data_IF_838725512189
#
_entry.id   IF_838725512189
#
_cell.length_a   1.000
_cell.length_b   1.000
_cell.length_c   1.000
_cell.angle_alpha   90.00
_cell.angle_beta   90.00
_cell.angle_gamma   90.00
#
_symmetry.space_group_name_H-M   'P 1'
#
loop_
_entity.id
_entity.type
_entity.pdbx_description
1 polymer ?
#
# COMPACT_ATOMS: atom_id res chain seq x y z
N UNK A 1 28.17 -35.43 -15.29
CA UNK A 1 28.73 -34.55 -14.23
C UNK A 1 27.90 -33.45 -14.55
N UNK A 2 28.77 -33.22 -15.88
CA UNK A 2 28.58 -31.81 -16.81
C UNK A 2 26.83 -31.57 -17.09
N UNK A 3 26.16 -32.69 -17.28
CA UNK A 3 24.96 -32.61 -17.79
C UNK A 3 24.18 -31.99 -16.44
N UNK A 4 23.84 -32.65 -15.23
CA UNK A 4 23.60 -32.18 -13.95
C UNK A 4 23.78 -30.31 -13.65
N UNK A 5 24.90 -30.14 -14.31
CA UNK A 5 24.99 -28.63 -14.08
C UNK A 5 23.93 -27.82 -14.83
N UNK A 6 24.49 -28.06 -16.46
CA UNK A 6 23.57 -27.73 -17.19
C UNK A 6 22.37 -27.74 -16.91
N UNK A 7 21.32 -28.73 -16.41
CA UNK A 7 20.28 -29.02 -16.16
C UNK A 7 19.77 -28.08 -14.59
N UNK A 8 20.72 -28.04 -13.43
CA UNK A 8 20.79 -26.91 -12.40
C UNK A 8 20.94 -25.07 -12.96
N UNK A 9 21.40 -24.67 -13.80
CA UNK A 9 21.40 -23.67 -14.43
C UNK A 9 20.34 -23.18 -15.24
N UNK A 10 19.48 -24.19 -15.76
CA UNK A 10 18.43 -24.38 -16.59
C UNK A 10 17.30 -24.00 -15.65
N UNK A 11 16.86 -25.03 -14.74
CA UNK A 11 15.90 -24.71 -13.71
C UNK A 11 15.91 -23.60 -12.91
N UNK A 12 17.04 -22.83 -12.23
CA UNK A 12 17.58 -21.66 -12.05
C UNK A 12 17.45 -20.66 -12.77
N UNK A 13 17.54 -20.73 -14.02
CA UNK A 13 16.83 -19.53 -15.34
C UNK A 13 15.20 -19.21 -15.20
N UNK A 14 14.89 -20.59 -15.07
CA UNK A 14 13.48 -20.92 -15.60
C UNK A 14 12.71 -20.16 -13.87
N UNK A 15 13.40 -20.41 -12.92
CA UNK A 15 12.50 -19.71 -11.73
C UNK A 15 12.73 -17.81 -11.39
N UNK A 16 14.43 -18.10 -12.20
CA UNK A 16 14.55 -16.72 -11.93
C UNK A 16 13.96 -15.58 -13.28
N UNK A 17 13.45 -15.93 -14.00
CA UNK A 17 12.50 -15.44 -15.38
C UNK A 17 11.26 -15.16 -15.00
N UNK A 18 10.45 -16.23 -14.09
CA UNK A 18 9.04 -15.83 -13.75
C UNK A 18 9.33 -14.77 -12.13
N UNK A 19 10.36 -14.99 -11.12
CA UNK A 19 10.61 -13.48 -10.15
C UNK A 19 10.83 -12.41 -11.09
N UNK A 20 11.94 -12.22 -11.87
CA UNK A 20 11.74 -11.28 -12.89
C UNK A 20 10.40 -10.40 -13.34
N UNK A 21 10.06 -11.42 -14.10
CA UNK A 21 8.45 -10.78 -14.51
C UNK A 21 7.71 -9.74 -13.25
N UNK A 22 7.75 -10.82 -11.85
CA UNK A 22 6.66 -10.42 -11.30
C UNK A 22 7.27 -8.81 -10.47
N UNK A 23 8.41 -8.49 -10.67
CA UNK A 23 9.27 -7.38 -9.90
C UNK A 23 9.39 -6.59 -11.55
N UNK A 24 9.40 -6.72 -12.31
CA UNK A 24 9.03 -5.81 -14.02
C UNK A 24 7.80 -5.23 -13.67
N UNK A 25 6.37 -6.55 -13.56
CA UNK A 25 5.47 -5.85 -13.43
C UNK A 25 4.90 -5.40 -12.61
N UNK A 26 5.41 -5.19 -11.01
CA UNK A 26 5.15 -4.43 -9.80
C UNK A 26 5.84 -3.17 -10.27
N UNK A 27 7.36 -2.82 -10.59
CA UNK A 27 7.45 -1.35 -11.27
C UNK A 27 6.72 -0.89 -12.33
N UNK A 28 6.73 -1.32 -12.86
CA UNK A 28 5.72 -0.69 -14.12
C UNK A 28 4.18 -0.27 -13.34
N UNK A 29 3.39 -1.42 -12.56
CA UNK A 29 2.62 -1.19 -11.65
C UNK A 29 2.36 0.32 -11.19
N UNK A 30 3.92 0.51 -10.34
CA UNK A 30 4.15 1.73 -9.27
C UNK A 30 4.84 2.66 -9.86
N UNK A 31 5.25 2.54 -11.02
CA UNK A 31 6.36 3.43 -11.99
C UNK A 31 4.92 4.22 -13.10
N UNK A 32 3.85 3.81 -13.05
CA UNK A 32 2.74 4.59 -14.11
C UNK A 32 1.90 5.21 -13.18
N UNK A 33 1.82 5.02 -11.63
CA UNK A 33 0.84 5.46 -10.86
C UNK A 33 1.35 6.37 -10.12
N UNK A 34 1.83 7.49 -10.99
CA UNK A 34 2.68 8.49 -10.16
C UNK A 34 1.54 9.51 -9.11
N UNK A 35 0.14 8.64 -9.16
CA UNK A 35 -0.52 9.29 -8.03
C UNK A 35 -1.14 8.10 -7.08
N UNK A 36 -0.66 6.84 -7.08
CA UNK A 36 -1.36 6.35 -6.02
C UNK A 36 -0.65 5.97 -4.57
N UNK A 37 -1.16 7.52 -3.91
CA UNK A 37 -0.35 7.81 -2.76
C UNK A 37 -0.74 6.35 -1.71
N UNK A 38 -0.13 5.55 -1.78
CA UNK A 38 -0.35 4.52 -0.82
C UNK A 38 -0.63 4.73 0.70
N UNK A 39 -0.23 6.05 1.20
CA UNK A 39 -0.24 6.79 2.21
C UNK A 39 -1.75 7.01 2.18
N UNK A 40 -2.68 7.46 1.51
CA UNK A 40 -4.24 7.77 1.12
C UNK A 40 -4.71 6.97 2.24
N UNK A 41 -4.53 5.53 1.52
CA UNK A 41 -5.18 4.40 1.61
C UNK A 41 -4.80 3.80 3.30
N UNK A 42 -3.86 4.04 3.57
CA UNK A 42 -3.08 4.06 5.06
C UNK A 42 -3.70 5.12 5.64
N UNK A 43 -3.77 5.96 5.44
CA UNK A 43 -4.50 7.19 6.41
C UNK A 43 -5.62 7.37 6.75
N UNK A 44 -6.64 6.78 5.55
CA UNK A 44 -8.37 6.46 5.80
C UNK A 44 -8.70 5.28 6.71
N UNK A 45 -7.46 4.41 6.59
CA UNK A 45 -7.70 2.66 7.79
C UNK A 45 -7.40 3.20 8.91
N UNK A 46 -6.37 4.21 9.23
CA UNK A 46 -5.80 4.64 10.37
C UNK A 46 -6.69 5.74 10.70
N UNK A 47 -7.35 6.92 10.65
CA UNK A 47 -8.52 7.11 10.90
C UNK A 47 -9.73 6.81 11.35
N UNK A 48 -10.22 5.22 10.59
CA UNK A 48 -10.97 5.16 10.80
C UNK A 48 -10.48 3.94 12.15
N UNK A 49 -9.97 3.65 11.96
CA UNK A 49 -9.30 3.01 13.60
C UNK A 49 -9.10 3.44 15.19
N UNK A 50 -8.85 4.96 14.56
CA UNK A 50 -8.74 6.09 15.79
C UNK A 50 -10.18 6.26 16.33
N UNK A 51 -11.23 6.67 15.26
CA UNK A 51 -12.70 7.09 15.60
C UNK A 51 -13.04 5.58 16.24
N UNK A 52 -12.75 3.95 16.05
CA UNK A 52 -13.48 3.31 16.49
C UNK A 52 -12.90 3.19 18.26
N UNK A 53 -11.40 2.91 18.03
CA UNK A 53 -10.82 3.23 19.81
C UNK A 53 -11.58 4.49 20.28
N UNK A 54 -11.88 5.65 19.99
CA UNK A 54 -11.98 6.45 20.42
C UNK A 54 -13.79 6.53 20.67
N UNK A 55 -14.22 5.79 20.18
CA UNK A 55 -16.05 5.33 20.62
C UNK A 55 -15.99 4.13 21.61
N UNK A 56 -15.16 3.51 21.40
CA UNK A 56 -15.09 2.53 22.52
C UNK A 56 -14.77 2.45 23.80
N UNK A 57 -13.57 3.92 23.92
CA UNK A 57 -13.13 3.97 25.09
C UNK A 57 -14.38 5.41 25.50
N UNK A 58 -14.70 6.39 24.82
CA UNK A 58 -15.61 7.39 25.14
C UNK A 58 -17.26 7.18 25.50
N UNK A 59 -17.59 6.02 24.91
CA UNK A 59 -18.86 5.78 24.60
C UNK A 59 -19.95 6.87 24.59
N UNK A 60 -19.55 8.06 23.48
CA UNK A 60 -19.67 9.15 23.00
C UNK A 60 -19.83 9.60 21.67
N UNK A 61 -20.69 9.19 20.97
CA UNK A 61 -20.78 9.30 19.12
C UNK A 61 -20.31 10.73 19.08
N UNK A 62 -20.73 11.83 19.46
CA UNK A 62 -20.88 12.89 18.72
C UNK A 62 -19.29 13.58 19.06
N UNK A 63 -18.28 12.98 20.29
CA UNK A 63 -17.19 13.51 20.14
C UNK A 63 -15.92 13.33 18.78
N UNK A 64 -16.30 11.49 18.85
CA UNK A 64 -15.54 11.00 17.72
C UNK A 64 -15.92 11.66 16.51
N UNK A 65 -17.55 12.14 16.35
CA UNK A 65 -17.52 12.37 14.50
C UNK A 65 -17.22 14.19 14.59
N UNK A 66 -16.35 14.76 15.32
CA UNK A 66 -15.64 16.06 15.53
C UNK A 66 -14.29 16.02 15.53
N UNK A 67 -13.92 14.85 16.18
CA UNK A 67 -11.90 14.79 16.35
C UNK A 67 -12.22 13.79 14.48
N UNK A 68 -12.81 13.57 13.92
CA UNK A 68 -12.73 12.57 12.65
C UNK A 68 -12.57 14.02 11.26
N UNK A 69 -13.30 14.56 11.23
CA UNK A 69 -12.96 16.05 10.49
C UNK A 69 -11.79 16.94 10.82
N UNK A 70 -11.46 16.88 12.42
CA UNK A 70 -10.28 17.60 12.33
C UNK A 70 -9.01 16.78 12.20
N UNK A 71 -8.90 15.61 12.09
CA UNK A 71 -7.69 14.72 12.23
C UNK A 71 -7.46 15.06 10.61
N UNK A 72 -8.77 14.79 9.68
CA UNK A 72 -8.64 14.49 8.01
C UNK A 72 -8.05 16.07 7.62
N UNK A 73 -7.69 17.13 8.35
CA UNK A 73 -7.54 18.20 7.50
C UNK A 73 -6.36 17.89 6.55
N UNK A 74 -6.21 18.73 5.73
CA UNK A 74 -5.43 18.20 4.05
C UNK A 74 -4.59 18.68 4.15
N UNK A 75 -3.51 17.62 3.58
CA UNK A 75 -2.10 17.70 3.41
C UNK A 75 -2.21 18.76 2.42
N UNK A 76 -1.15 20.10 2.77
CA UNK A 76 -0.56 21.17 1.35
C UNK A 76 -0.20 20.69 0.46
N UNK A 77 -0.45 19.71 -0.51
CA UNK A 77 -0.06 19.35 -1.75
C UNK A 77 -0.49 18.49 -2.78
N UNK A 78 -1.85 18.02 -2.43
CA UNK A 78 -2.49 17.00 -3.12
C UNK A 78 -3.39 18.07 -4.60
N UNK A 79 -2.41 18.83 -5.38
CA UNK A 79 -3.88 18.91 -6.56
C UNK A 79 -4.41 18.30 -7.02
N UNK A 80 -4.40 17.04 -6.82
CA UNK A 80 -5.39 15.93 -7.49
C UNK A 80 -6.77 15.31 -6.77
N UNK A 81 -7.13 16.32 -5.63
CA UNK A 81 -8.45 15.97 -5.21
C UNK A 81 -9.57 16.53 -6.02
N UNK A 82 -9.30 17.07 -6.89
CA UNK A 82 -10.72 17.43 -8.10
C UNK A 82 -10.44 16.19 -9.39
#
# INVERSE_FOLDING_TARGET
MLNLYLFQILNGLGLGMIYFLIAVGLTIIFGLLNFVNFAHGAFFVLGAYICYTAVSLTGNFWLALVLAPWWWRPWPGSSSAC
#
